data_IF_115497827304
#
_entry.id   IF_115497827304
#
_cell.length_a   1.000
_cell.length_b   1.000
_cell.length_c   1.000
_cell.angle_alpha   90.00
_cell.angle_beta   90.00
_cell.angle_gamma   90.00
#
_symmetry.space_group_name_H-M   'P 1'
#
loop_
_entity.id
_entity.type
_entity.pdbx_description
1 polymer ?
#
# COMPACT_ATOMS: atom_id res chain seq x y z
N UNK A 1 7.39 15.25 22.13
CA UNK A 1 6.21 15.68 21.93
C UNK A 1 5.12 14.63 20.93
N UNK A 2 4.42 14.26 21.16
CA UNK A 2 3.20 13.27 20.96
C UNK A 2 2.65 14.31 20.14
N UNK A 3 2.37 13.13 18.63
CA UNK A 3 1.46 13.50 17.57
C UNK A 3 0.64 12.61 16.95
N UNK A 4 0.11 12.83 15.70
CA UNK A 4 -0.90 12.28 14.72
C UNK A 4 -0.53 11.95 13.63
N UNK A 5 0.25 11.04 13.59
CA UNK A 5 0.59 10.75 11.76
C UNK A 5 -0.68 10.62 10.86
N UNK A 6 -0.52 11.05 9.62
CA UNK A 6 -1.73 11.48 8.50
C UNK A 6 -0.17 10.22 7.38
N UNK A 7 -0.87 9.42 7.18
CA UNK A 7 -0.78 8.27 5.91
C UNK A 7 -1.53 7.91 4.69
N UNK A 8 -0.81 8.99 3.87
CA UNK A 8 -0.71 9.16 2.57
C UNK A 8 -0.70 8.44 1.50
N UNK A 9 -0.95 8.51 -0.09
CA UNK A 9 0.06 7.51 -0.34
C UNK A 9 0.64 7.71 -1.54
N UNK A 10 0.40 9.01 -1.98
CA UNK A 10 1.12 9.62 -3.14
C UNK A 10 2.09 11.23 -2.78
N UNK A 11 3.53 11.14 -2.58
CA UNK A 11 3.97 12.54 -2.03
C UNK A 11 3.58 13.96 -2.35
N UNK A 12 2.35 14.18 -3.52
CA UNK A 12 1.50 15.33 -3.80
C UNK A 12 0.56 15.41 -3.55
N UNK A 13 -0.26 13.96 -3.15
CA UNK A 13 -1.57 14.31 -1.53
C UNK A 13 -1.21 14.71 -0.80
N UNK A 14 0.34 14.54 -0.28
CA UNK A 14 0.70 14.21 1.05
C UNK A 14 1.06 15.86 1.15
N UNK A 15 1.63 16.78 0.21
CA UNK A 15 2.19 18.01 0.13
C UNK A 15 0.56 18.28 0.24
N UNK A 16 -0.40 18.65 -0.05
CA UNK A 16 -1.77 18.85 -1.00
C UNK A 16 -2.58 18.89 0.90
N UNK A 17 -2.52 17.66 1.63
CA UNK A 17 -3.29 17.63 2.69
C UNK A 17 -1.95 18.28 3.80
N UNK A 18 -1.13 18.54 4.09
CA UNK A 18 -0.41 19.17 4.66
C UNK A 18 -0.61 20.71 4.62
N UNK A 19 -0.58 20.99 3.25
CA UNK A 19 -1.13 22.66 3.16
C UNK A 19 -2.36 22.87 3.31
N UNK A 20 -3.24 21.57 3.22
CA UNK A 20 -4.46 22.53 2.99
C UNK A 20 -5.02 22.67 4.65
N UNK A 21 -4.49 21.77 5.65
CA UNK A 21 -4.56 21.64 7.46
C UNK A 21 -3.67 22.41 7.94
N UNK A 22 -2.82 22.79 7.31
CA UNK A 22 -1.62 23.88 8.12
C UNK A 22 -2.38 25.75 8.96
N UNK A 23 -2.58 25.62 9.79
CA UNK A 23 -2.86 27.25 10.53
C UNK A 23 -1.27 28.05 9.97
N UNK A 24 -0.63 27.68 9.87
CA UNK A 24 0.44 28.98 9.70
C UNK A 24 1.06 27.90 8.34
N UNK A 25 2.15 27.33 8.96
CA UNK A 25 3.58 26.85 8.05
C UNK A 25 3.25 25.35 7.66
N UNK A 26 4.24 25.61 6.65
CA UNK A 26 3.98 23.89 6.44
C UNK A 26 5.86 23.72 6.44
N UNK A 27 6.16 22.61 7.11
CA UNK A 27 7.71 22.63 7.50
C UNK A 27 8.07 21.07 7.06
N UNK A 28 8.84 20.95 5.67
CA UNK A 28 9.01 20.07 4.79
C UNK A 28 10.22 19.58 5.94
N UNK A 29 10.38 17.75 6.09
CA UNK A 29 11.41 16.93 6.38
C UNK A 29 11.60 16.24 5.48
N UNK A 30 13.03 15.80 5.98
CA UNK A 30 13.32 14.60 4.73
C UNK A 30 14.19 13.51 5.49
N UNK A 31 13.73 11.99 5.26
CA UNK A 31 14.61 11.30 6.03
C UNK A 31 15.79 10.18 4.70
N UNK A 32 16.53 10.22 4.73
CA UNK A 32 17.11 10.08 3.04
C UNK A 32 16.84 10.81 2.17
N UNK A 33 15.97 10.09 1.07
CA UNK A 33 15.23 11.29 -0.09
C UNK A 33 14.02 11.42 0.11
N UNK A 34 13.28 10.64 1.28
CA UNK A 34 11.72 10.49 1.51
C UNK A 34 11.15 11.78 1.64
N UNK A 35 10.41 12.58 1.62
CA UNK A 35 9.68 13.88 2.55
C UNK A 35 8.81 13.39 3.17
N UNK A 36 8.72 14.16 4.16
CA UNK A 36 7.39 14.41 5.01
C UNK A 36 6.99 15.66 5.60
N UNK A 37 6.16 15.62 6.23
CA UNK A 37 5.46 17.34 6.56
C UNK A 37 5.27 17.13 7.63
N UNK A 38 5.29 18.61 8.46
CA UNK A 38 4.93 18.83 10.28
C UNK A 38 4.17 19.89 9.68
N UNK A 39 3.52 19.72 10.46
CA UNK A 39 2.10 21.08 10.73
C UNK A 39 1.62 21.17 11.77
N UNK A 40 0.91 22.36 12.28
CA UNK A 40 -0.20 22.21 13.74
C UNK A 40 -1.27 23.11 12.84
N UNK A 41 -2.38 21.98 13.09
CA UNK A 41 -3.57 21.94 13.13
C UNK A 41 -4.80 22.28 14.07
N UNK A 42 -5.06 23.39 14.01
CA UNK A 42 -6.10 23.57 15.91
C UNK A 42 -4.90 23.39 17.16
N UNK A 43 -3.80 23.79 17.10
CA UNK A 43 -3.26 23.85 18.13
C UNK A 43 -2.53 22.64 17.77
N UNK A 44 -2.95 21.35 17.44
CA UNK A 44 -2.19 19.96 17.32
C UNK A 44 -1.06 19.70 16.35
N UNK A 45 -0.53 19.07 17.28
CA UNK A 45 1.06 18.34 15.78
C UNK A 45 0.71 17.77 15.07
N UNK A 46 0.72 17.81 13.98
CA UNK A 46 0.09 16.66 12.77
C UNK A 46 1.58 16.39 11.83
N UNK A 47 2.06 14.89 11.75
CA UNK A 47 3.23 14.86 10.72
C UNK A 47 2.61 13.87 9.85
N UNK A 48 2.35 14.70 8.51
CA UNK A 48 2.05 13.93 6.76
C UNK A 48 3.07 13.27 6.29
N UNK A 49 3.13 11.33 6.24
CA UNK A 49 3.75 11.07 5.55
C UNK A 49 3.16 10.39 4.70
N UNK A 50 4.44 10.20 3.41
CA UNK A 50 3.39 9.39 2.50
C UNK A 50 3.98 7.66 2.10
N UNK A 51 3.43 7.14 1.28
CA UNK A 51 3.58 5.84 0.65
C UNK A 51 4.33 6.27 -0.96
N UNK A 52 4.39 5.50 -1.52
CA UNK A 52 4.98 5.23 -3.53
C UNK A 52 4.30 4.62 -3.96
N UNK A 53 2.75 4.18 -3.47
CA UNK A 53 1.81 2.86 -4.11
C UNK A 53 2.36 1.66 -2.78
N UNK A 54 2.26 0.24 -3.17
CA UNK A 54 2.43 -0.69 -2.34
C UNK A 54 3.74 -1.16 -1.54
N UNK A 55 3.71 -0.67 -0.43
CA UNK A 55 5.25 -1.00 0.29
C UNK A 55 5.60 -2.56 0.90
N UNK A 56 4.29 -3.15 0.37
CA UNK A 56 4.07 -4.80 1.03
C UNK A 56 3.56 -5.25 -0.25
N UNK A 57 4.39 -6.64 -0.48
CA UNK A 57 3.79 -7.24 -1.14
C UNK A 57 3.56 -9.40 -1.09
N UNK A 58 2.96 -9.64 -1.86
CA UNK A 58 3.16 -11.13 -1.38
C UNK A 58 4.11 -12.44 -2.35
N UNK A 59 4.43 -12.78 -1.48
CA UNK A 59 5.86 -13.80 -2.26
C UNK A 59 5.22 -15.48 -1.82
N UNK A 60 5.56 -15.95 -2.58
CA UNK A 60 5.80 -17.82 -2.11
C UNK A 60 6.52 -17.98 -0.68
N UNK A 61 6.05 -18.67 0.02
CA UNK A 61 7.11 -18.65 1.39
C UNK A 61 8.52 -19.59 1.52
N UNK A 62 8.14 -20.87 0.55
CA UNK A 62 8.97 -21.69 0.62
C UNK A 62 9.63 -22.19 -0.52
N UNK A 63 9.57 -20.91 -1.82
CA UNK A 63 9.68 -20.94 -2.81
C UNK A 63 10.87 -21.80 -3.38
N UNK A 64 10.17 -23.15 -4.16
CA UNK A 64 11.11 -24.08 -4.56
C UNK A 64 11.10 -24.06 -5.92
N UNK A 65 11.33 -22.84 -6.50
CA UNK A 65 11.21 -22.93 -8.08
C UNK A 65 9.85 -22.54 -8.37
N UNK A 66 9.91 -23.74 -9.59
CA UNK A 66 8.40 -24.00 -10.63
C UNK A 66 7.68 -25.14 -10.38
N UNK A 67 7.41 -24.86 -9.46
CA UNK A 67 6.16 -26.25 -8.77
C UNK A 67 4.96 -25.65 -8.61
N UNK A 68 4.06 -26.06 -8.97
CA UNK A 68 2.60 -25.96 -8.63
C UNK A 68 1.84 -27.32 -8.08
N UNK A 69 0.95 -26.96 -7.24
CA UNK A 69 0.04 -25.64 -6.49
C UNK A 69 0.53 -25.13 -5.41
N UNK A 70 1.22 -23.80 -5.30
CA UNK A 70 1.77 -22.88 -4.65
C UNK A 70 0.42 -22.53 -3.93
N UNK A 71 0.31 -22.80 -2.59
CA UNK A 71 -0.67 -22.05 -1.39
C UNK A 71 -0.07 -21.52 -0.64
N UNK A 72 1.78 -21.42 0.11
CA UNK A 72 1.85 -21.49 0.85
C UNK A 72 2.63 -19.87 0.57
N UNK A 73 2.24 -18.72 1.22
CA UNK A 73 2.60 -17.35 0.98
C UNK A 73 2.69 -16.69 2.26
N UNK A 74 3.56 -15.53 1.94
CA UNK A 74 3.49 -14.28 3.17
C UNK A 74 3.40 -12.80 2.54
N UNK A 75 3.25 -11.90 3.02
CA UNK A 75 3.34 -10.74 3.13
C UNK A 75 5.16 -10.02 3.68
N UNK A 76 5.57 -9.88 2.57
CA UNK A 76 7.03 -9.12 2.46
C UNK A 76 7.39 -7.77 2.68
N UNK A 77 7.61 -6.79 2.64
CA UNK A 77 8.42 -5.62 2.19
C UNK A 77 8.55 -5.48 0.57
N UNK A 78 7.58 -4.52 -0.72
CA UNK A 78 8.04 -5.24 -1.85
C UNK A 78 9.26 -4.77 -2.07
N UNK A 79 10.61 -4.95 -1.60
CA UNK A 79 11.84 -4.63 -2.29
C UNK A 79 12.43 -5.92 -2.26
N UNK A 80 12.07 -6.85 -1.50
CA UNK A 80 12.18 -7.84 -0.76
C UNK A 80 11.52 -9.18 -2.06
N UNK A 81 10.40 -8.50 -2.96
CA UNK A 81 9.69 -9.56 -3.69
C UNK A 81 10.27 -8.66 -5.06
N UNK A 82 10.40 -7.39 -4.92
CA UNK A 82 10.49 -7.36 -6.60
C UNK A 82 11.99 -6.31 -6.22
N UNK A 83 13.40 -6.67 -7.26
CA UNK A 83 14.20 -5.92 -7.10
C UNK A 83 13.94 -4.54 -7.79
N UNK A 84 13.50 -4.39 -8.91
CA UNK A 84 12.78 -3.25 -9.14
C UNK A 84 12.20 -1.71 -8.02
N UNK A 85 11.47 -2.58 -7.30
CA UNK A 85 10.95 -1.58 -5.68
C UNK A 85 11.92 -1.28 -4.96
N UNK A 86 13.55 -1.25 -4.88
CA UNK A 86 14.60 -1.33 -4.27
C UNK A 86 14.43 -0.38 -3.13
N UNK A 87 13.78 0.84 -4.02
CA UNK A 87 13.59 2.99 -3.56
C UNK A 87 12.51 2.48 -2.71
N UNK A 88 11.88 1.87 -2.36
CA UNK A 88 10.66 1.20 -1.08
C UNK A 88 11.40 1.42 0.20
N UNK A 89 12.06 1.16 0.19
CA UNK A 89 13.22 0.40 1.32
C UNK A 89 13.39 1.97 2.28
N UNK A 90 13.64 3.25 1.75
CA UNK A 90 13.42 4.32 2.43
C UNK A 90 12.22 4.85 2.96
N UNK A 91 11.54 4.52 1.65
CA UNK A 91 10.05 4.61 2.35
C UNK A 91 9.51 4.28 3.90
N UNK A 92 9.75 2.98 3.68
CA UNK A 92 8.93 1.49 4.71
C UNK A 92 10.48 2.32 6.35
N UNK A 93 11.62 2.63 6.20
CA UNK A 93 12.63 3.11 7.16
C UNK A 93 11.89 4.76 7.36
N UNK A 94 11.36 5.01 6.80
CA UNK A 94 10.89 6.86 7.02
C UNK A 94 9.81 6.67 7.90
N UNK A 95 8.70 5.56 7.63
CA UNK A 95 7.72 5.26 8.06
C UNK A 95 7.90 4.73 9.45
N UNK A 96 8.98 3.90 9.63
CA UNK A 96 9.22 3.31 10.82
C UNK A 96 9.68 4.63 11.67
N UNK A 97 10.23 5.53 11.10
CA UNK A 97 11.04 6.62 11.84
C UNK A 97 9.94 7.55 12.52
N UNK A 98 8.71 8.15 11.65
CA UNK A 98 8.08 8.78 12.16
C UNK A 98 6.41 7.82 12.98
N UNK A 99 6.64 6.72 12.68
CA UNK A 99 5.35 6.20 13.53
C UNK A 99 6.02 5.89 15.18
N UNK A 100 7.19 6.17 15.19
CA UNK A 100 7.73 5.49 16.57
C UNK A 100 7.28 6.34 17.89
N UNK A 101 7.01 7.45 17.94
CA UNK A 101 6.59 8.96 18.81
C UNK A 101 4.73 9.49 18.61
N UNK A 102 4.40 8.47 17.22
CA UNK A 102 2.82 8.78 16.92
C UNK A 102 1.83 8.15 17.93
N UNK A 103 1.01 9.16 18.29
CA UNK A 103 0.27 8.38 19.50
C UNK A 103 -1.40 8.38 18.27
N UNK A 104 -1.52 8.61 17.60
CA UNK A 104 -2.87 8.70 16.73
C UNK A 104 -2.58 8.39 15.10
N UNK A 105 -2.90 7.65 14.47
CA UNK A 105 -3.18 7.14 13.15
C UNK A 105 -4.07 7.56 12.28
N UNK A 106 -3.94 7.96 11.28
CA UNK A 106 -4.94 8.44 10.25
C UNK A 106 -4.77 7.95 8.83
N UNK A 107 -5.46 7.29 8.17
CA UNK A 107 -4.91 6.93 6.94
C UNK A 107 -5.92 7.90 5.90
N UNK A 108 -4.98 8.50 5.44
CA UNK A 108 -5.63 9.30 3.67
C UNK A 108 -4.99 9.03 2.21
N UNK A 109 -5.10 7.59 2.36
CA UNK A 109 -4.97 7.15 0.90
C UNK A 109 -6.04 7.38 -0.12
N UNK A 110 -6.20 6.89 -1.13
CA UNK A 110 -7.80 6.88 -1.95
C UNK A 110 -8.65 6.39 -1.31
N UNK A 111 -9.75 6.65 -1.25
CA UNK A 111 -11.52 5.72 -0.87
C UNK A 111 -11.71 4.99 -1.75
N UNK A 112 -10.96 3.96 -1.92
CA UNK A 112 -10.89 2.63 -2.20
C UNK A 112 -10.39 1.10 -1.77
N UNK A 113 -10.50 0.11 -2.49
CA UNK A 113 -9.97 -1.33 -2.32
C UNK A 113 -8.41 -0.83 -2.35
N UNK A 114 -7.87 -0.74 -2.88
CA UNK A 114 -6.20 -0.78 -3.23
C UNK A 114 -5.52 0.45 -2.23
N UNK A 115 -6.22 1.75 -1.89
CA UNK A 115 -5.85 2.73 -1.25
C UNK A 115 -6.01 2.33 0.15
N UNK A 116 -6.75 1.42 0.62
CA UNK A 116 -7.42 1.29 1.99
C UNK A 116 -6.52 0.00 2.35
N UNK A 117 -6.13 -0.90 1.21
CA UNK A 117 -5.37 -1.63 1.94
C UNK A 117 -3.67 -1.47 2.13
N UNK A 118 -3.70 0.00 0.83
CA UNK A 118 -1.97 0.15 1.12
C UNK A 118 -1.92 0.52 2.50
N UNK A 119 -2.78 1.69 2.69
CA UNK A 119 -2.52 2.42 4.57
C UNK A 119 -2.68 1.42 5.50
N UNK A 120 -3.71 0.39 5.54
CA UNK A 120 -3.77 -0.96 6.43
C UNK A 120 -1.85 -1.54 6.22
N UNK A 121 -1.52 -1.98 5.47
CA UNK A 121 -0.49 -2.42 5.36
C UNK A 121 0.75 -1.85 6.32
N UNK A 122 0.48 -0.53 5.67
CA UNK A 122 1.70 0.69 6.37
C UNK A 122 1.83 0.44 8.11
N UNK A 123 -0.02 0.62 7.97
CA UNK A 123 -0.26 0.48 9.57
C UNK A 123 0.16 -0.33 10.25
N UNK A 124 -0.33 -1.96 9.80
CA UNK A 124 -0.02 -3.40 11.04
C UNK A 124 1.67 -3.63 10.65
N UNK A 125 1.84 -3.62 9.36
CA UNK A 125 3.49 -4.12 9.58
C UNK A 125 4.24 -3.07 10.27
N UNK A 126 4.14 -1.91 9.84
CA UNK A 126 5.34 -1.10 10.55
C UNK A 126 5.34 -0.38 11.51
N UNK A 127 3.51 0.14 11.87
CA UNK A 127 3.20 0.84 13.25
C UNK A 127 2.50 -0.11 14.40
N UNK A 128 2.30 -1.37 13.62
CA UNK A 128 2.04 -2.50 14.96
C UNK A 128 0.57 -2.06 15.71
N UNK A 129 -0.02 -1.18 14.65
CA UNK A 129 -1.35 -1.00 14.93
C UNK A 129 -2.69 -1.65 14.04
N UNK A 130 -3.69 -1.95 14.75
CA UNK A 130 -4.87 -2.82 14.11
C UNK A 130 -6.01 -2.17 13.59
N UNK A 131 -6.09 -0.65 13.65
CA UNK A 131 -7.27 0.01 13.53
C UNK A 131 -6.17 1.63 13.48
N UNK A 132 -6.97 2.72 12.56
CA UNK A 132 -6.68 4.08 12.76
C UNK A 132 -8.01 4.50 12.39
N UNK A 133 -7.59 5.70 12.65
CA UNK A 133 -9.03 7.08 12.04
C UNK A 133 -8.80 7.16 10.39
N UNK A 134 -9.88 7.28 9.26
CA UNK A 134 -10.02 7.25 7.99
C UNK A 134 -10.47 8.64 7.58
N UNK A 135 -9.81 8.94 6.68
CA UNK A 135 -10.36 10.67 6.27
C UNK A 135 -10.90 10.07 4.95
N UNK A 136 -11.92 10.35 4.48
CA UNK A 136 -12.43 10.29 3.22
C UNK A 136 -12.86 11.47 2.47
N UNK A 137 -12.14 11.83 1.42
CA UNK A 137 -12.47 12.86 0.42
C UNK A 137 -12.13 12.07 -1.18
N UNK A 138 -12.96 12.93 -2.54
CA UNK A 138 -13.26 13.12 -3.56
C UNK A 138 -11.86 13.61 -3.93
N UNK A 139 -11.70 14.64 -3.60
CA UNK A 139 -10.99 15.24 -4.47
C UNK A 139 -9.89 16.52 -3.24
N UNK A 140 -8.66 16.70 -3.73
CA UNK A 140 -7.72 16.92 -3.02
C UNK A 140 -7.93 18.46 -2.74
N UNK A 141 -8.66 19.65 -2.80
CA UNK A 141 -9.51 20.98 -2.98
C UNK A 141 -9.18 20.94 -0.91
N UNK A 142 -8.39 22.11 -1.15
CA UNK A 142 -8.45 22.60 0.89
C UNK A 142 -9.48 22.66 1.42
N UNK A 143 -10.84 22.58 0.88
CA UNK A 143 -11.69 22.60 1.45
C UNK A 143 -12.14 20.90 1.78
N UNK A 144 -12.33 20.22 0.89
CA UNK A 144 -12.53 18.86 1.18
C UNK A 144 -11.45 18.28 1.68
N UNK A 145 -10.43 18.27 2.23
CA UNK A 145 -9.27 18.01 3.09
C UNK A 145 -9.78 18.38 4.67
N UNK A 146 -10.02 19.25 4.92
CA UNK A 146 -10.23 20.10 5.98
C UNK A 146 -11.49 19.40 6.08
N UNK A 147 -12.81 19.62 5.28
CA UNK A 147 -14.09 18.65 6.06
C UNK A 147 -13.78 17.18 6.35
N UNK A 148 -12.71 16.65 5.53
CA UNK A 148 -12.58 15.08 5.54
C UNK A 148 -11.69 14.77 6.83
N UNK A 149 -10.99 15.60 7.11
CA UNK A 149 -10.26 15.67 8.48
C UNK A 149 -11.33 16.01 9.25
N UNK A 150 -11.89 16.83 9.70
CA UNK A 150 -12.36 17.12 10.62
C UNK A 150 -13.92 15.61 10.85
N UNK A 151 -14.44 15.73 10.00
CA UNK A 151 -15.50 14.62 10.02
C UNK A 151 -14.95 13.07 9.52
N UNK A 152 -13.57 12.53 10.11
CA UNK A 152 -13.16 11.46 9.76
C UNK A 152 -14.03 10.76 10.39
N UNK A 153 -13.77 9.20 9.66
CA UNK A 153 -14.34 7.85 10.64
C UNK A 153 -13.58 7.48 11.77
N UNK A 154 -13.70 7.48 12.66
CA UNK A 154 -12.99 6.79 13.86
C UNK A 154 -12.45 5.32 13.72
N UNK A 155 -12.54 4.69 12.72
CA UNK A 155 -12.04 3.39 12.54
C UNK A 155 -12.15 2.95 10.89
N UNK A 156 -11.10 2.03 10.67
CA UNK A 156 -10.73 2.16 9.33
C UNK A 156 -12.10 1.42 8.60
N UNK A 157 -12.31 1.73 7.09
CA UNK A 157 -13.34 0.91 6.26
C UNK A 157 -12.42 -0.92 5.75
N UNK A 158 -12.93 -1.55 6.29
CA UNK A 158 -12.27 -3.04 6.91
C UNK A 158 -13.19 -3.85 5.29
N UNK A 159 -14.41 -3.07 4.60
CA UNK A 159 -14.82 -3.93 3.76
C UNK A 159 -13.88 -3.15 2.15
N UNK A 160 -13.90 -2.62 2.44
CA UNK A 160 -12.30 -1.86 1.07
C UNK A 160 -11.00 -2.87 1.68
N UNK A 161 -10.76 -2.17 2.96
CA UNK A 161 -9.30 -3.85 3.32
C UNK A 161 -9.68 -4.98 3.05
N UNK A 162 -10.74 -5.55 3.60
CA UNK A 162 -11.04 -6.90 3.03
C UNK A 162 -11.01 -6.94 1.73
N UNK A 163 -11.74 -6.62 0.99
CA UNK A 163 -11.54 -6.71 -0.84
C UNK A 163 -10.15 -6.36 -1.49
N UNK A 164 -9.64 -5.45 -1.05
CA UNK A 164 -8.15 -5.30 -1.56
C UNK A 164 -7.32 -6.36 -1.26
N UNK A 165 -7.36 -7.06 0.00
CA UNK A 165 -6.27 -7.97 0.61
C UNK A 165 -6.92 -9.38 -0.36
N UNK A 166 -8.30 -9.62 -0.42
CA UNK A 166 -8.33 -10.81 -1.24
C UNK A 166 -8.41 -10.84 -2.56
N UNK A 167 -8.39 -9.58 -3.19
CA UNK A 167 -8.17 -9.21 -4.12
C UNK A 167 -6.52 -9.67 -4.50
N UNK A 168 -5.66 -8.95 -3.73
CA UNK A 168 -3.99 -9.63 -3.65
C UNK A 168 -3.79 -11.10 -3.68
N UNK A 169 -4.91 -11.53 -2.58
CA UNK A 169 -4.63 -12.89 -2.59
C UNK A 169 -5.38 -13.30 -3.88
N UNK A 170 -5.78 -13.36 -4.79
CA UNK A 170 -6.68 -14.31 -6.19
C UNK A 170 -5.57 -13.67 -6.76
N UNK A 171 -5.02 -12.57 -7.07
CA UNK A 171 -4.03 -11.93 -8.02
C UNK A 171 -2.56 -12.89 -7.71
N UNK A 172 -2.20 -12.89 -6.83
CA UNK A 172 -1.37 -14.15 -6.59
C UNK A 172 -1.44 -15.25 -6.96
N UNK A 173 -2.55 -16.19 -5.92
CA UNK A 173 -2.57 -17.52 -6.46
C UNK A 173 -2.77 -17.93 -7.64
N UNK A 174 -3.97 -17.28 -8.30
CA UNK A 174 -4.08 -17.46 -9.63
C UNK A 174 -2.93 -17.14 -10.76
N UNK A 175 -2.00 -15.85 -10.61
CA UNK A 175 -1.02 -15.64 -11.28
C UNK A 175 0.19 -16.23 -11.22
N UNK A 176 0.63 -17.16 -10.29
CA UNK A 176 2.04 -18.25 -9.93
C UNK A 176 1.21 -19.65 -9.84
N UNK A 177 0.21 -20.03 -9.62
CA UNK A 177 -0.04 -21.17 -10.13
C UNK A 177 -0.54 -21.34 -11.67
N UNK A 178 -1.19 -20.95 -12.39
CA UNK A 178 -1.59 -20.87 -13.77
C UNK A 178 -0.53 -20.60 -14.45
N UNK A 179 -0.04 -19.69 -14.08
CA UNK A 179 1.76 -19.48 -15.27
C UNK A 179 2.32 -20.47 -15.35
N UNK A 180 2.70 -20.97 -13.98
CA UNK A 180 3.66 -22.45 -13.63
C UNK A 180 2.87 -23.41 -14.45
N UNK A 181 2.13 -23.80 -14.26
CA UNK A 181 1.28 -24.75 -15.02
C UNK A 181 1.09 -24.86 -15.76
N UNK A 182 0.76 -23.61 -17.03
CA UNK A 182 0.89 -23.47 -18.63
C UNK A 182 2.11 -23.45 -19.32
N UNK A 183 3.17 -22.83 -18.45
CA UNK A 183 4.94 -22.91 -18.75
C UNK A 183 5.35 -24.42 -18.69
N UNK A 184 5.03 -25.18 -17.84
CA UNK A 184 5.24 -26.53 -17.37
C UNK A 184 4.74 -27.32 -18.64
N UNK A 185 3.56 -27.21 -18.83
CA UNK A 185 2.80 -28.14 -20.11
C UNK A 185 3.69 -27.46 -21.48
N UNK A 186 3.99 -26.20 -21.59
CA UNK A 186 4.77 -26.10 -22.64
C UNK A 186 5.81 -26.42 -23.24
N UNK A 187 6.63 -26.40 -22.14
CA UNK A 187 8.13 -26.95 -21.80
C UNK A 187 8.34 -28.42 -22.03
N UNK A 188 6.93 -29.29 -21.32
CA UNK A 188 6.89 -30.74 -21.71
C UNK A 188 6.87 -30.72 -23.31
N UNK A 189 5.44 -30.30 -23.52
CA UNK A 189 5.25 -31.00 -25.21
C UNK A 189 6.12 -30.22 -26.43
N UNK A 190 6.67 -29.15 -25.91
CA UNK A 190 7.49 -28.51 -27.42
C UNK A 190 9.21 -28.62 -26.43
N UNK A 191 9.60 -28.29 -25.69
CA UNK A 191 10.87 -28.25 -25.16
C UNK A 191 11.24 -27.23 -24.66
N UNK A 192 12.60 -26.31 -24.53
CA UNK A 192 12.54 -25.62 -24.11
C UNK A 192 12.03 -24.76 -22.58
N UNK A 193 12.67 -23.42 -22.12
CA UNK A 193 11.90 -22.50 -21.24
C UNK A 193 11.53 -21.44 -21.76
N UNK A 194 9.95 -21.23 -21.92
CA UNK A 194 9.68 -19.52 -22.05
C UNK A 194 8.35 -19.65 -21.19
N UNK A 195 8.83 -18.39 -20.31
CA UNK A 195 7.72 -18.09 -19.49
C UNK A 195 6.45 -17.38 -19.68
N UNK A 196 5.04 -18.05 -19.75
CA UNK A 196 3.71 -17.40 -19.87
C UNK A 196 3.75 -17.39 -18.69
N UNK A 197 2.94 -15.69 -18.89
CA UNK A 197 2.25 -15.60 -17.39
C UNK A 197 0.68 -15.20 -17.96
N UNK A 198 -0.46 -15.64 -16.99
CA UNK A 198 -1.34 -15.57 -16.96
C UNK A 198 -2.19 -14.99 -15.88
N UNK A 199 -2.84 -13.93 -16.17
CA UNK A 199 -3.69 -13.10 -14.71
C UNK A 199 -4.77 -13.70 -14.37
N UNK A 200 -5.36 -13.26 -13.60
CA UNK A 200 -7.73 -13.65 -13.30
C UNK A 200 -7.82 -12.84 -14.38
N UNK A 201 -7.66 -11.88 -14.83
CA UNK A 201 -8.30 -11.27 -16.14
C UNK A 201 -8.12 -11.56 -17.39
N UNK A 202 -6.89 -11.75 -17.85
CA UNK A 202 -6.42 -12.13 -18.98
C UNK A 202 -6.28 -13.46 -19.31
N UNK A 203 -6.76 -14.57 -18.56
CA UNK A 203 -6.95 -15.63 -18.62
C UNK A 203 -8.62 -16.05 -19.45
N UNK A 204 -9.14 -15.56 -18.22
CA UNK A 204 -10.50 -15.84 -18.72
C UNK A 204 -11.22 -15.22 -19.58
N UNK A 205 -10.57 -13.39 -20.08
CA UNK A 205 -11.05 -13.13 -21.17
C UNK A 205 -10.43 -13.41 -22.32
N UNK A 206 -9.45 -13.91 -22.45
CA UNK A 206 -8.61 -15.32 -23.81
C UNK A 206 -9.77 -16.02 -23.68
N UNK A 207 -10.37 -17.18 -22.84
CA UNK A 207 -11.41 -17.70 -22.92
C UNK A 207 -12.65 -17.73 -23.26
N UNK A 208 -12.89 -16.26 -23.27
CA UNK A 208 -14.16 -16.20 -23.90
C UNK A 208 -14.32 -15.99 -25.72
N UNK A 209 -13.23 -15.65 -25.75
CA UNK A 209 -12.84 -15.21 -27.22
C UNK A 209 -12.12 -16.09 -28.54
N UNK A 210 -11.72 -17.18 -27.80
CA UNK A 210 -11.51 -18.58 -28.38
C UNK A 210 -12.43 -19.73 -28.03
#
# INVERSE_FOLDING_TARGET
MKYSLIISEKPDAALKIATALADDKVTKHKNKKVPYYEITYKGKKIIVGCAVGHLFGLKEKDGKGWVYPAFNYEWLPIYEVNKFAKYTKDYIETFKKISKDAENFILATDFDDEGSLLGYNVLRFIAKKTDAQRMKFSTLTKKDLIVSYDTRLKTLDWGNINAGETRHFLDFLWGINFSRALTLAIKASQGGFKVLSIGRVQGPTLNLIV
#
